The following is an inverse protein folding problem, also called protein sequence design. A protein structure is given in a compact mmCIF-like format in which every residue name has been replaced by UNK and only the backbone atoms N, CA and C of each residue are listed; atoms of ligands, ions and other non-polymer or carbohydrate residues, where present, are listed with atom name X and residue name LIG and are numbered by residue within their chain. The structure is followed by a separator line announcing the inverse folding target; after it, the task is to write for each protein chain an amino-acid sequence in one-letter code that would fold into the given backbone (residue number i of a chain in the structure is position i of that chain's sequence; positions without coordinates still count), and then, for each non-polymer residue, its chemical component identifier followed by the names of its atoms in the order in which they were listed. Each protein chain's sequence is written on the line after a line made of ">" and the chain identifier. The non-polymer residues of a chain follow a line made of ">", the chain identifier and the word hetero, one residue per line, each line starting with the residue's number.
data_IF_383026223962
#
_entry.id   IF_383026223962
#
_cell.length_a   1.000
_cell.length_b   1.000
_cell.length_c   1.000
_cell.angle_alpha   90.00
_cell.angle_beta   90.00
_cell.angle_gamma   90.00
#
_symmetry.space_group_name_H-M   'P 1'
#
loop_
_entity.id
_entity.type
_entity.pdbx_description
1 polymer ?
#
# COMPACT_ATOMS: atom_id res chain seq x y z
N UNK A 1 -11.79 -21.55 -2.89
CA UNK A 1 -11.71 -20.34 -2.68
C UNK A 1 -12.12 -19.05 -2.91
N UNK A 2 -13.35 -18.41 -2.41
CA UNK A 2 -13.37 -17.09 -2.97
C UNK A 2 -12.68 -16.46 -3.15
N UNK A 3 -12.68 -15.94 -4.74
CA UNK A 3 -11.23 -14.66 -5.16
C UNK A 3 -12.49 -13.76 -5.54
N UNK A 4 -13.82 -13.98 -4.89
CA UNK A 4 -14.51 -12.73 -6.00
C UNK A 4 -14.44 -11.49 -5.00
N UNK A 5 -14.59 -11.99 -3.14
CA UNK A 5 -13.83 -10.73 -2.26
C UNK A 5 -12.95 -9.96 -2.98
N UNK A 6 -13.15 -8.48 -2.60
CA UNK A 6 -12.06 -7.87 -3.01
C UNK A 6 -11.26 -7.27 -1.97
N UNK A 7 -10.10 -6.87 -1.34
CA UNK A 7 -9.72 -5.96 -0.49
C UNK A 7 -9.53 -4.85 -0.52
N UNK A 8 -9.56 -3.69 -0.23
CA UNK A 8 -8.93 -2.73 -0.63
C UNK A 8 -8.17 -1.84 0.79
N UNK A 9 -6.80 -1.84 1.10
CA UNK A 9 -6.11 -1.36 2.13
C UNK A 9 -5.52 -0.14 1.89
N UNK A 10 -6.60 1.43 2.58
CA UNK A 10 -6.03 2.53 1.97
C UNK A 10 -5.24 2.98 3.38
N UNK A 11 -3.37 3.47 2.71
CA UNK A 11 -2.73 3.68 3.70
C UNK A 11 -2.42 5.21 3.56
N UNK A 12 -2.67 5.58 4.75
CA UNK A 12 -2.56 7.32 4.86
C UNK A 12 -2.01 7.91 6.44
N UNK A 13 -1.67 6.99 6.59
CA UNK A 13 -0.33 7.19 7.70
C UNK A 13 1.07 7.39 7.18
N UNK A 14 2.06 7.74 8.04
CA UNK A 14 3.37 7.98 7.41
C UNK A 14 3.97 6.73 7.69
N UNK A 15 5.06 6.19 7.32
CA UNK A 15 5.73 5.29 7.24
C UNK A 15 6.55 5.32 8.91
N UNK A 16 7.16 4.64 9.65
CA UNK A 16 7.88 4.48 10.83
C UNK A 16 7.05 5.83 12.10
N UNK A 17 5.80 5.87 11.82
CA UNK A 17 5.40 6.97 12.61
C UNK A 17 5.20 6.99 14.28
N UNK A 18 5.31 5.50 14.53
CA UNK A 18 5.49 4.76 15.92
C UNK A 18 6.71 4.26 16.17
N UNK A 19 7.63 4.31 16.86
CA UNK A 19 8.57 3.23 17.33
C UNK A 19 8.16 1.81 17.43
N UNK A 20 7.58 1.30 17.04
CA UNK A 20 7.37 -0.01 16.72
C UNK A 20 8.06 -1.06 15.55
N UNK A 21 8.07 -2.18 15.92
CA UNK A 21 9.36 -3.24 15.57
C UNK A 21 8.34 -4.14 14.35
N UNK A 22 6.80 -3.49 13.85
CA UNK A 22 6.13 -4.44 12.62
C UNK A 22 4.99 -3.01 12.29
N UNK A 23 4.66 -2.72 11.23
CA UNK A 23 4.01 -1.69 10.30
C UNK A 23 2.76 -2.41 10.16
N UNK A 24 1.39 -1.95 11.34
CA UNK A 24 0.47 -3.09 11.18
C UNK A 24 -0.19 -2.64 9.77
N UNK A 25 -0.21 -1.43 9.12
CA UNK A 25 -0.58 -1.67 7.44
C UNK A 25 -0.20 -2.61 6.43
N UNK A 26 1.01 -2.86 6.90
CA UNK A 26 1.89 -3.70 5.49
C UNK A 26 1.09 -5.01 6.27
N UNK A 27 1.82 -5.62 7.84
CA UNK A 27 1.45 -6.59 8.25
C UNK A 27 -0.04 -6.96 8.30
N UNK A 28 -0.80 -6.38 8.02
CA UNK A 28 -2.69 -6.81 7.95
C UNK A 28 -2.82 -7.02 5.98
N UNK A 29 -1.86 -6.10 5.44
CA UNK A 29 -1.94 -6.21 3.65
C UNK A 29 -1.26 -7.69 3.40
N UNK A 30 0.18 -7.88 4.20
CA UNK A 30 0.65 -9.08 3.95
C UNK A 30 -0.30 -10.55 4.34
N UNK A 31 -0.89 -10.46 5.17
CA UNK A 31 -2.10 -11.31 5.87
C UNK A 31 -2.96 -11.88 4.94
N UNK A 32 -3.61 -10.62 4.56
CA UNK A 32 -5.10 -11.13 3.47
C UNK A 32 -4.49 -11.18 2.34
N UNK A 33 -3.15 -11.31 1.84
CA UNK A 33 -2.33 -12.14 0.70
C UNK A 33 -2.13 -13.69 1.63
N UNK A 34 -1.61 -13.39 2.06
CA UNK A 34 -1.52 -14.95 2.68
C UNK A 34 -1.82 -15.89 2.63
N UNK A 35 -3.54 -15.51 3.57
CA UNK A 35 -4.80 -16.14 3.47
C UNK A 35 -5.41 -16.50 2.11
N UNK A 36 -4.91 -15.83 0.74
CA UNK A 36 -5.27 -15.84 -0.42
C UNK A 36 -6.60 -15.32 -1.12
N UNK A 37 -6.53 -13.97 -0.46
CA UNK A 37 -7.63 -12.82 -0.49
C UNK A 37 -6.40 -11.84 -1.66
N UNK A 38 -7.97 -11.51 -2.54
CA UNK A 38 -7.75 -10.66 -3.72
C UNK A 38 -7.59 -8.92 -2.84
N UNK A 39 -6.54 -8.63 -3.15
CA UNK A 39 -5.72 -7.41 -2.06
C UNK A 39 -4.74 -6.12 -3.03
N UNK A 40 -5.63 -5.33 -2.85
CA UNK A 40 -5.02 -3.97 -3.55
C UNK A 40 -4.52 -2.83 -2.39
N UNK A 41 -3.48 -2.09 -2.79
CA UNK A 41 -2.95 -1.07 -1.49
C UNK A 41 -3.20 0.15 -2.60
N UNK A 42 -4.07 1.13 -1.54
CA UNK A 42 -4.15 2.48 -2.25
C UNK A 42 -3.27 3.29 -0.76
N UNK A 43 -1.96 4.50 -1.61
CA UNK A 43 -1.53 5.32 -0.41
C UNK A 43 -2.20 6.31 -0.78
N UNK A 44 -1.80 7.25 0.02
CA UNK A 44 -3.21 8.67 0.25
C UNK A 44 -2.20 9.41 1.13
N UNK A 45 -2.18 10.53 0.87
CA UNK A 45 -1.57 11.64 1.45
C UNK A 45 -0.14 11.29 2.73
N UNK A 46 0.00 11.35 3.95
CA UNK A 46 1.10 10.75 4.44
C UNK A 46 1.57 9.47 4.14
N UNK A 47 0.78 8.46 3.59
CA UNK A 47 1.21 7.15 3.43
C UNK A 47 1.96 7.53 2.03
N UNK A 48 1.36 8.02 0.97
CA UNK A 48 2.42 8.43 -0.02
C UNK A 48 4.05 8.27 0.39
N UNK A 49 4.78 8.23 1.50
CA UNK A 49 6.12 8.30 1.96
C UNK A 49 6.31 6.94 1.82
N UNK A 50 5.71 5.92 1.89
CA UNK A 50 6.04 4.92 1.83
C UNK A 50 6.77 4.70 0.48
N UNK A 51 6.32 5.31 -0.51
CA UNK A 51 6.95 4.98 -1.32
C UNK A 51 8.38 5.84 -2.09
N UNK A 52 8.63 6.54 -1.38
CA UNK A 52 9.57 7.64 -1.54
C UNK A 52 11.18 6.84 -1.64
N UNK A 53 11.84 6.84 -2.87
CA UNK A 53 13.18 6.23 -2.95
C UNK A 53 13.85 6.39 -1.80
N UNK A 54 14.16 7.64 -1.36
CA UNK A 54 15.21 7.95 0.20
C UNK A 54 14.40 7.82 1.19
N UNK A 55 13.37 6.99 0.85
CA UNK A 55 12.74 6.63 2.30
C UNK A 55 14.03 5.16 3.28
N UNK A 56 14.74 6.11 4.53
CA UNK A 56 15.20 5.36 5.04
C UNK A 56 15.14 4.39 6.39
N UNK A 57 15.23 3.12 6.98
CA UNK A 57 14.35 3.00 7.84
C UNK A 57 15.22 3.30 9.48
N UNK A 58 14.70 3.98 10.19
CA UNK A 58 15.37 4.14 11.65
C UNK A 58 15.88 2.81 11.97
N UNK A 59 17.20 3.36 12.65
CA UNK A 59 18.28 2.19 13.77
C UNK A 59 17.19 1.02 14.44
N UNK A 60 17.07 -0.30 13.73
CA UNK A 60 16.72 -1.53 14.39
C UNK A 60 15.05 -1.46 13.95
N UNK A 61 14.97 -0.82 12.53
CA UNK A 61 13.74 -1.09 11.77
C UNK A 61 13.66 -1.37 10.59
N UNK A 62 12.87 -2.18 10.39
CA UNK A 62 12.18 -2.91 9.17
C UNK A 62 12.21 -2.29 8.46
N UNK A 63 13.03 -2.49 6.63
CA UNK A 63 13.07 -1.39 6.13
C UNK A 63 11.75 -1.97 5.07
N UNK A 64 11.08 -1.17 5.27
CA UNK A 64 9.37 -1.28 4.57
C UNK A 64 9.10 -1.23 3.11
N UNK A 65 10.25 -0.59 2.68
CA UNK A 65 9.92 -0.48 0.75
C UNK A 65 10.86 -2.09 0.34
N UNK A 66 11.36 -2.68 1.48
CA UNK A 66 11.89 -4.28 0.60
C UNK A 66 10.10 -4.79 1.57
N UNK A 67 10.15 -4.66 2.19
CA UNK A 67 8.20 -5.53 2.19
C UNK A 67 7.46 -5.26 1.49
N UNK A 68 6.98 -3.84 1.03
CA UNK A 68 6.23 -3.35 -0.50
C UNK A 68 7.09 -4.65 -1.32
N UNK A 69 8.18 -4.41 -2.03
CA UNK A 69 8.45 -5.34 -3.11
C UNK A 69 8.08 -6.56 -2.95
N UNK A 70 8.41 -7.40 -1.78
CA UNK A 70 8.23 -8.84 -1.47
C UNK A 70 6.33 -9.26 -1.94
N UNK A 71 5.44 -7.85 -1.91
CA UNK A 71 4.02 -7.97 -1.72
C UNK A 71 3.86 -9.17 -2.99
N UNK A 72 4.26 -8.87 -4.32
CA UNK A 72 3.85 -10.27 -5.12
C UNK A 72 3.96 -11.56 -4.91
N UNK A 73 4.79 -11.64 -4.41
CA UNK A 73 4.98 -12.99 -3.66
C UNK A 73 4.00 -13.58 -2.63
N UNK A 74 2.70 -12.49 -2.40
CA UNK A 74 1.77 -12.81 -1.80
C UNK A 74 0.35 -12.60 -2.39
N UNK A 75 0.87 -12.70 -3.87
CA UNK A 75 0.08 -12.20 -4.50
C UNK A 75 -1.02 -11.33 -4.69
N UNK A 76 -0.18 -9.83 -4.36
CA UNK A 76 -0.67 -8.84 -4.51
C UNK A 76 -0.01 -7.98 -4.76
N UNK A 77 -0.22 -7.56 -6.36
CA UNK A 77 0.35 -7.00 -7.40
C UNK A 77 0.20 -5.76 -7.73
N UNK A 78 -1.17 -4.88 -7.10
CA UNK A 78 -1.66 -3.43 -7.36
C UNK A 78 -1.33 -2.69 -6.46
N UNK A 79 -0.48 -1.95 -6.31
CA UNK A 79 0.01 -0.98 -5.41
C UNK A 79 -0.17 0.64 -6.31
N UNK A 80 -1.54 1.04 -5.69
CA UNK A 80 -2.21 2.75 -6.37
C UNK A 80 -1.79 3.66 -5.25
N UNK A 81 -1.28 4.66 -6.42
CA UNK A 81 -1.63 6.16 -5.82
C UNK A 81 -2.44 6.94 -6.84
N UNK A 82 -2.97 7.95 -6.11
CA UNK A 82 -3.83 9.06 -6.61
C UNK A 82 -3.05 10.03 -7.70
N UNK A 83 -2.83 10.00 -8.94
CA UNK A 83 -2.68 11.03 -9.75
C UNK A 83 -2.10 12.24 -9.33
N UNK A 84 -2.86 12.61 -8.41
CA UNK A 84 -3.12 14.07 -7.49
C UNK A 84 -1.74 14.51 -6.40
N UNK A 85 -1.67 13.06 -5.92
CA UNK A 85 -0.60 13.34 -5.04
C UNK A 85 1.18 13.84 -5.25
N UNK A 86 1.58 14.88 -4.36
CA UNK A 86 2.48 14.94 -5.40
C UNK A 86 4.06 13.91 -5.71
N UNK A 87 3.46 12.72 -5.01
CA UNK A 87 4.94 11.69 -5.46
C UNK A 87 4.27 10.84 -6.23
N UNK A 88 3.13 11.61 -7.75
CA UNK A 88 3.08 11.17 -8.97
C UNK A 88 3.96 12.33 -9.34
N UNK A 89 4.69 13.19 -9.18
CA UNK A 89 5.99 13.77 -9.88
C UNK A 89 6.79 13.84 -9.30
N UNK A 90 7.62 12.46 -8.50
CA UNK A 90 8.45 12.17 -7.85
C UNK A 90 9.15 10.81 -8.30
N UNK A 91 10.30 10.93 -7.70
CA UNK A 91 10.59 9.00 -7.82
C UNK A 91 10.68 8.07 -7.04
N UNK A 92 9.82 7.53 -7.59
CA UNK A 92 9.21 5.97 -6.46
C UNK A 92 10.07 4.75 -6.73
N UNK A 93 11.05 5.02 -7.54
CA UNK A 93 12.22 3.97 -8.15
C UNK A 93 11.70 2.54 -8.64
N UNK A 94 12.35 1.47 -8.28
CA UNK A 94 11.86 0.34 -8.92
C UNK A 94 10.21 -0.14 -8.53
N UNK A 95 9.80 0.39 -7.17
CA UNK A 95 8.59 0.06 -6.85
C UNK A 95 7.22 0.00 -8.06
N UNK A 96 6.58 -1.34 -8.87
CA UNK A 96 5.38 -1.10 -9.20
C UNK A 96 4.51 -0.34 -9.11
N UNK A 97 4.37 1.09 -9.00
CA UNK A 97 3.05 1.83 -8.49
C UNK A 97 2.35 2.20 -9.87
N UNK A 98 1.18 2.07 -9.76
CA UNK A 98 -0.21 2.28 -11.07
C UNK A 98 -0.31 3.62 -10.53
N UNK A 99 -0.46 4.63 -11.24
CA UNK A 99 -1.45 6.16 -10.56
C UNK A 99 -2.57 6.49 -11.29
N UNK A 100 -3.56 6.50 -10.41
CA UNK A 100 -4.94 6.42 -10.81
C UNK A 100 -5.55 8.06 -10.51
N UNK A 101 -6.42 8.16 -11.75
CA UNK A 101 -7.41 9.23 -11.39
C UNK A 101 -8.56 9.21 -10.32
N UNK A 102 -9.40 10.38 -10.40
CA UNK A 102 -10.12 10.60 -9.38
C UNK A 102 -11.29 9.26 -9.59
N UNK A 103 -11.39 9.51 -11.06
CA UNK A 103 -12.84 8.40 -11.04
C UNK A 103 -12.33 6.78 -11.20
N UNK A 104 -10.93 6.55 -11.35
CA UNK A 104 -10.46 5.15 -11.46
C UNK A 104 -10.81 4.86 -9.99
N UNK A 105 -10.31 6.08 -9.09
CA UNK A 105 -10.02 5.61 -7.40
C UNK A 105 -12.11 5.41 -6.81
N UNK A 106 -12.30 5.92 -7.36
CA UNK A 106 -14.29 5.94 -7.08
C UNK A 106 -14.49 5.00 -7.10
N UNK A 107 -13.84 4.21 -8.66
CA UNK A 107 -14.42 2.73 -8.70
C UNK A 107 -13.86 1.72 -7.84
N UNK A 108 -12.47 1.85 -8.02
CA UNK A 108 -11.71 0.90 -6.79
C UNK A 108 -12.25 0.85 -5.47
N UNK A 109 -12.57 1.99 -4.99
CA UNK A 109 -13.33 1.80 -3.59
C UNK A 109 -14.84 1.07 -3.46
N UNK A 110 -15.63 1.23 -4.34
CA UNK A 110 -17.15 1.00 -4.77
C UNK A 110 -17.16 -0.53 -5.02
N UNK A 111 -15.98 -0.75 -5.79
CA UNK A 111 -15.69 -2.64 -6.34
C UNK A 111 -15.59 -3.33 -5.16
N UNK A 112 -14.87 -2.49 -4.02
CA UNK A 112 -13.88 -3.25 -3.51
C UNK A 112 -15.31 -4.06 -1.82
N UNK A 113 -15.52 -5.48 -1.89
CA UNK A 113 -16.31 -5.76 -0.81
C UNK A 113 -15.75 -5.19 0.60
N UNK A 114 -14.49 -4.93 1.28
CA UNK A 114 -14.24 -4.85 2.44
C UNK A 114 -12.94 -3.45 2.36
N UNK A 115 -12.76 -2.64 2.48
CA UNK A 115 -12.38 -1.46 2.79
C UNK A 115 -11.55 -1.13 4.52
N UNK A 116 -9.92 -1.61 4.53
CA UNK A 116 -9.89 -1.38 5.68
C UNK A 116 -8.59 0.42 5.36
N UNK A 117 -8.59 1.59 6.33
CA UNK A 117 -7.97 1.99 5.89
C UNK A 117 -7.21 2.36 7.37
N UNK A 118 -5.77 2.71 7.19
CA UNK A 118 -4.84 3.23 8.45
C UNK A 118 -4.62 4.99 7.96
N UNK A 119 -5.36 5.07 8.95
CA UNK A 119 -4.56 6.49 9.34
C UNK A 119 -4.10 7.15 10.48
#
# INVERSE_FOLDING_TARGET
>A
MDKTSRWLFIIGSSPYLHEQPSDPAIDATMAAGAFGQNASVLFTGEGCQYLNQDLSPPVDQTDLRKLLKSLPLYDIDHLYVSSNEPIANSNVGDLPVTYLGPSDIASLISNASHVVTFT
#
